data_IF_540258240679
#
_entry.id   IF_540258240679
#
_cell.length_a   1.000
_cell.length_b   1.000
_cell.length_c   1.000
_cell.angle_alpha   90.00
_cell.angle_beta   90.00
_cell.angle_gamma   90.00
#
_symmetry.space_group_name_H-M   'P 1'
#
loop_
_entity.id
_entity.type
_entity.pdbx_description
1 polymer ?
#
# COMPACT_ATOMS: atom_id res chain seq x y z
N UNK A 1 18.13 -28.96 -0.51
CA UNK A 1 16.80 -28.80 -0.11
C UNK A 1 15.99 -27.62 -0.04
N UNK A 2 16.16 -26.57 1.47
CA UNK A 2 15.60 -25.44 1.53
C UNK A 2 15.42 -24.48 0.56
N UNK A 3 16.41 -24.41 -0.21
CA UNK A 3 16.17 -23.49 -1.27
C UNK A 3 15.60 -23.77 -2.59
N UNK A 4 15.16 -25.15 -2.77
CA UNK A 4 14.71 -25.83 -4.20
C UNK A 4 12.63 -25.36 -3.70
N UNK A 5 12.77 -25.59 -2.11
CA UNK A 5 11.27 -25.96 -1.34
C UNK A 5 10.94 -24.06 -1.63
N UNK A 6 11.73 -23.31 -1.83
CA UNK A 6 11.28 -21.97 -1.68
C UNK A 6 11.47 -21.53 -3.31
N UNK A 7 11.88 -22.02 -4.10
CA UNK A 7 12.07 -21.77 -5.53
C UNK A 7 11.00 -22.01 -5.81
N UNK A 8 10.71 -23.86 -5.88
CA UNK A 8 9.10 -24.01 -6.15
C UNK A 8 7.69 -23.15 -5.53
N UNK A 9 8.12 -22.86 -4.33
CA UNK A 9 6.99 -22.14 -3.76
C UNK A 9 7.00 -20.45 -4.51
N UNK A 10 8.04 -20.01 -4.55
CA UNK A 10 8.06 -18.77 -5.35
C UNK A 10 7.46 -18.30 -6.68
N UNK A 11 7.87 -19.49 -7.10
CA UNK A 11 7.24 -19.71 -8.72
C UNK A 11 6.47 -20.21 -8.68
N UNK A 12 5.81 -21.14 -8.26
CA UNK A 12 3.78 -20.91 -7.97
C UNK A 12 3.42 -19.54 -7.81
N UNK A 13 3.67 -19.20 -7.31
CA UNK A 13 3.10 -17.95 -7.06
C UNK A 13 3.03 -17.05 -7.89
N UNK A 14 3.85 -17.18 -8.92
CA UNK A 14 3.99 -16.50 -10.40
C UNK A 14 3.44 -16.65 -11.30
N UNK A 15 3.12 -18.39 -11.52
CA UNK A 15 2.30 -18.75 -12.18
C UNK A 15 1.05 -19.35 -13.02
N UNK A 16 -0.01 -18.56 -13.86
CA UNK A 16 -0.64 -18.79 -14.12
C UNK A 16 -1.21 -20.11 -14.10
N UNK A 17 -3.01 -20.44 -13.40
CA UNK A 17 -2.90 -21.83 -13.40
C UNK A 17 -4.58 -21.95 -13.94
N UNK A 18 -4.57 -20.61 -14.41
CA UNK A 18 -5.77 -20.82 -15.31
C UNK A 18 -6.01 -19.81 -16.81
N UNK A 19 -5.70 -20.28 -17.53
CA UNK A 19 -5.83 -19.00 -19.05
C UNK A 19 -6.38 -18.13 -18.67
N UNK A 20 -5.72 -16.60 -18.87
CA UNK A 20 -6.64 -15.88 -18.82
C UNK A 20 -6.45 -14.98 -17.31
N UNK A 21 -6.17 -15.71 -16.33
CA UNK A 21 -6.33 -15.79 -15.24
C UNK A 21 -4.98 -15.00 -14.30
N UNK A 22 -5.07 -13.93 -13.75
CA UNK A 22 -3.30 -13.29 -12.84
C UNK A 22 -3.03 -14.49 -12.00
N UNK A 23 -1.56 -14.69 -12.01
CA UNK A 23 -1.21 -15.09 -10.50
C UNK A 23 -2.42 -14.62 -9.16
N UNK A 24 -1.83 -15.67 -8.25
CA UNK A 24 -2.47 -15.30 -7.12
C UNK A 24 -2.08 -14.25 -6.24
N UNK A 25 -2.64 -13.04 -5.72
CA UNK A 25 -2.34 -11.84 -4.89
C UNK A 25 -1.55 -12.47 -3.57
N UNK A 26 -0.53 -12.90 -3.38
CA UNK A 26 0.01 -13.46 -2.18
C UNK A 26 1.10 -12.20 -1.68
N UNK A 27 0.84 -12.87 -0.33
CA UNK A 27 1.96 -11.50 0.87
C UNK A 27 2.66 -12.49 1.47
N UNK A 28 3.96 -12.17 1.92
CA UNK A 28 5.51 -12.37 2.45
C UNK A 28 5.47 -11.45 4.16
N UNK A 29 5.14 -11.36 5.24
CA UNK A 29 6.01 -10.38 6.27
C UNK A 29 7.02 -10.85 6.71
N UNK A 30 7.77 -9.79 6.78
CA UNK A 30 9.31 -10.39 7.70
C UNK A 30 9.60 -9.52 8.72
N UNK A 31 9.37 -10.05 10.09
CA UNK A 31 9.13 -9.13 11.13
C UNK A 31 10.37 -9.07 12.10
N UNK A 32 10.12 -7.84 12.76
CA UNK A 32 11.62 -8.05 13.34
C UNK A 32 11.45 -8.50 15.02
N UNK A 33 12.46 -8.67 15.35
CA UNK A 33 12.12 -8.90 17.05
C UNK A 33 11.53 -9.39 17.85
N UNK A 34 10.55 -8.10 17.69
CA UNK A 34 9.54 -7.36 18.59
C UNK A 34 8.17 -8.07 18.68
N UNK A 35 7.83 -7.74 16.48
CA UNK A 35 6.79 -8.46 16.05
C UNK A 35 7.07 -10.22 16.58
N UNK A 36 8.55 -11.11 16.26
CA UNK A 36 8.65 -12.32 16.15
C UNK A 36 8.00 -12.74 17.88
N UNK A 37 8.69 -11.87 18.40
CA UNK A 37 8.19 -12.21 19.99
C UNK A 37 6.92 -12.01 20.37
N UNK A 38 6.01 -11.12 19.96
CA UNK A 38 4.79 -10.92 20.25
C UNK A 38 3.79 -12.03 19.32
N UNK A 39 3.92 -12.04 18.15
CA UNK A 39 3.26 -13.06 17.56
C UNK A 39 3.41 -14.42 17.50
N UNK A 40 4.72 -14.80 17.56
CA UNK A 40 5.40 -16.51 17.44
C UNK A 40 5.49 -16.93 19.17
N UNK A 41 5.97 -16.06 20.06
CA UNK A 41 6.72 -16.64 21.34
C UNK A 41 6.07 -17.97 22.19
N UNK A 42 4.67 -17.96 21.35
CA UNK A 42 4.47 -19.77 21.88
C UNK A 42 3.84 -20.30 19.99
N UNK A 43 4.91 -20.65 19.40
CA UNK A 43 4.36 -21.54 18.19
C UNK A 43 4.46 -23.14 18.37
N UNK A 44 3.67 -23.31 17.27
CA UNK A 44 4.28 -25.05 17.28
C UNK A 44 4.85 -25.84 17.27
N UNK A 45 5.62 -25.10 16.52
CA UNK A 45 7.48 -25.61 16.62
C UNK A 45 8.68 -25.36 17.44
N UNK A 46 8.30 -25.03 18.47
CA UNK A 46 8.99 -25.05 19.57
C UNK A 46 10.07 -23.82 19.65
N UNK A 47 10.49 -23.26 18.45
CA UNK A 47 11.02 -22.19 17.57
C UNK A 47 11.22 -20.98 19.01
N UNK A 48 12.78 -20.59 19.07
CA UNK A 48 12.92 -19.29 19.41
C UNK A 48 12.84 -18.48 18.21
N UNK A 49 12.55 -17.08 19.10
CA UNK A 49 12.75 -15.90 18.49
C UNK A 49 14.07 -15.63 17.30
N UNK A 50 15.17 -16.00 17.61
CA UNK A 50 16.46 -15.81 16.88
C UNK A 50 16.40 -16.89 15.71
N UNK A 51 15.74 -18.04 15.58
CA UNK A 51 15.63 -19.21 15.00
C UNK A 51 14.63 -18.83 14.22
N UNK A 52 13.86 -18.32 14.21
CA UNK A 52 12.46 -17.50 13.28
C UNK A 52 12.95 -16.67 12.35
N UNK A 53 14.25 -15.82 13.45
CA UNK A 53 14.80 -14.59 12.83
C UNK A 53 15.85 -15.33 11.47
N UNK A 54 16.27 -16.73 12.00
CA UNK A 54 17.55 -17.16 11.14
C UNK A 54 16.96 -17.46 9.76
N UNK A 55 15.41 -18.34 9.66
CA UNK A 55 14.50 -18.94 8.62
C UNK A 55 14.33 -17.33 8.04
N UNK A 56 13.82 -16.47 8.74
CA UNK A 56 13.45 -15.34 7.78
C UNK A 56 14.36 -14.93 6.81
N UNK A 57 15.48 -14.67 7.33
CA UNK A 57 16.91 -13.99 6.93
C UNK A 57 17.26 -14.94 5.78
N UNK A 58 17.35 -16.14 5.94
CA UNK A 58 17.40 -17.22 4.84
C UNK A 58 16.34 -16.66 3.85
N UNK A 59 15.12 -16.77 3.85
CA UNK A 59 14.58 -16.55 2.78
C UNK A 59 14.93 -15.35 2.13
N UNK A 60 15.10 -13.79 2.87
CA UNK A 60 15.00 -13.19 2.39
C UNK A 60 16.36 -12.93 1.34
N UNK A 61 17.56 -13.51 1.61
CA UNK A 61 18.86 -13.35 0.97
C UNK A 61 18.27 -14.62 -0.15
N UNK A 62 17.48 -15.77 -0.09
CA UNK A 62 17.66 -16.43 -1.39
C UNK A 62 16.32 -15.57 -2.19
N UNK A 63 15.75 -14.63 -1.98
CA UNK A 63 15.09 -14.10 -2.78
C UNK A 63 15.66 -12.75 -3.50
N UNK A 64 16.51 -12.13 -2.19
CA UNK A 64 17.53 -11.27 -2.89
C UNK A 64 18.33 -11.72 -4.16
N UNK A 65 19.06 -12.96 -4.31
CA UNK A 65 19.28 -13.85 -5.10
C UNK A 65 18.72 -13.95 -6.23
N UNK A 66 17.59 -14.47 -6.07
CA UNK A 66 16.68 -15.28 -7.30
C UNK A 66 16.31 -13.79 -8.09
N UNK A 67 15.67 -12.47 -7.39
CA UNK A 67 15.43 -11.35 -8.38
C UNK A 67 16.19 -11.08 -9.38
N UNK A 68 17.53 -11.54 -9.15
CA UNK A 68 18.77 -11.24 -9.90
C UNK A 68 18.55 -12.37 -11.28
N UNK A 69 18.29 -13.51 -11.18
CA UNK A 69 17.84 -14.51 -12.01
C UNK A 69 16.67 -14.47 -12.72
N UNK A 70 15.65 -14.08 -11.98
CA UNK A 70 13.76 -13.86 -12.64
C UNK A 70 13.47 -12.88 -11.76
N UNK A 71 12.52 -12.16 -12.11
CA UNK A 71 11.31 -11.00 -11.55
C UNK A 71 10.76 -11.86 -10.96
N UNK A 72 10.00 -11.75 -9.56
CA UNK A 72 8.85 -12.42 -9.26
C UNK A 72 8.24 -11.32 -8.51
N UNK A 73 6.98 -11.06 -9.12
CA UNK A 73 5.87 -9.98 -8.89
C UNK A 73 5.45 -10.57 -7.43
N UNK A 74 5.26 -11.64 -7.26
CA UNK A 74 4.71 -12.04 -5.84
C UNK A 74 5.64 -13.50 -5.12
N UNK A 75 5.42 -13.52 -3.96
CA UNK A 75 4.23 -12.38 -2.86
C UNK A 75 5.10 -10.78 -2.92
N UNK A 76 4.20 -10.55 -2.71
CA UNK A 76 4.20 -8.73 -1.97
C UNK A 76 5.04 -8.91 -0.62
N UNK A 77 6.18 -8.20 -0.85
CA UNK A 77 7.22 -8.56 0.74
C UNK A 77 6.98 -7.33 1.61
N UNK A 78 6.26 -7.89 2.95
CA UNK A 78 6.87 -6.33 3.58
C UNK A 78 7.58 -6.54 4.63
N UNK A 79 8.28 -5.56 5.26
CA UNK A 79 9.27 -5.70 6.03
C UNK A 79 8.39 -4.77 7.46
N UNK A 80 8.21 -5.62 8.73
CA UNK A 80 7.03 -5.03 8.99
C UNK A 80 8.52 -4.97 10.60
N UNK A 81 8.17 -3.51 11.10
CA UNK A 81 9.37 -2.86 12.12
C UNK A 81 8.75 -2.33 13.51
N UNK A 82 8.56 -2.35 14.57
CA UNK A 82 8.35 -1.93 15.73
C UNK A 82 9.15 -0.36 15.80
N UNK A 83 8.37 0.80 16.03
CA UNK A 83 8.64 2.22 16.61
C UNK A 83 8.04 2.06 17.62
N UNK A 84 9.18 3.30 18.40
CA UNK A 84 8.86 3.57 19.89
C UNK A 84 9.49 4.92 20.30
N UNK A 85 9.00 5.97 20.26
CA UNK A 85 9.03 7.42 20.37
C UNK A 85 10.21 8.01 19.09
N UNK A 86 8.75 7.57 17.54
CA UNK A 86 9.64 7.84 16.73
C UNK A 86 10.93 7.48 15.88
N UNK A 87 11.32 6.30 16.67
CA UNK A 87 12.44 5.53 16.60
C UNK A 87 11.99 3.79 16.83
N UNK A 88 12.76 3.16 15.50
CA UNK A 88 13.19 1.76 15.26
C UNK A 88 13.57 1.04 16.32
N UNK A 89 13.19 0.60 16.68
CA UNK A 89 13.69 -0.85 17.47
C UNK A 89 14.89 -1.29 17.87
N UNK A 90 14.42 -2.24 16.51
CA UNK A 90 15.34 -3.46 15.95
C UNK A 90 16.60 -2.70 14.59
N UNK A 91 17.40 -1.94 15.06
CA UNK A 91 18.35 -1.31 14.11
C UNK A 91 19.19 -2.25 13.18
N UNK A 92 18.97 -3.52 13.40
CA UNK A 92 19.95 -4.78 13.18
C UNK A 92 19.50 -5.68 12.10
N UNK A 93 18.23 -5.53 12.56
CA UNK A 93 17.10 -6.37 11.32
C UNK A 93 16.58 -5.46 10.50
N UNK A 94 16.57 -3.89 10.44
CA UNK A 94 16.02 -2.55 9.76
C UNK A 94 17.60 -2.94 8.77
N UNK A 95 18.96 -3.13 9.39
CA UNK A 95 20.21 -2.78 8.11
C UNK A 95 19.98 -3.44 7.59
N UNK A 96 19.97 -4.82 7.85
CA UNK A 96 19.53 -6.47 6.80
C UNK A 96 18.21 -6.25 5.91
N UNK A 97 17.65 -5.85 6.42
CA UNK A 97 16.73 -5.41 5.37
C UNK A 97 16.85 -4.89 4.22
N UNK A 98 17.18 -3.14 4.72
CA UNK A 98 17.74 -2.34 3.87
C UNK A 98 19.00 -3.46 3.15
N UNK A 99 19.78 -4.01 3.37
CA UNK A 99 20.93 -4.70 2.36
C UNK A 99 20.40 -5.30 1.67
N UNK A 100 19.42 -6.56 1.93
CA UNK A 100 18.63 -6.95 1.22
C UNK A 100 18.16 -5.94 -0.09
N UNK A 101 17.18 -5.24 0.09
CA UNK A 101 16.69 -3.93 -0.32
C UNK A 101 17.25 -3.60 -1.59
N UNK A 102 18.42 -3.08 -1.43
CA UNK A 102 19.17 -2.16 -1.86
C UNK A 102 19.16 -1.94 -3.27
N UNK A 103 18.85 -3.09 -4.24
CA UNK A 103 19.46 -3.31 -5.67
C UNK A 103 18.39 -3.66 -6.48
N UNK A 104 16.61 -3.62 -5.49
CA UNK A 104 15.86 -3.49 -6.61
C UNK A 104 14.54 -3.07 -5.53
N UNK A 105 14.44 -2.74 -4.29
CA UNK A 105 13.13 -1.67 -3.88
C UNK A 105 11.94 -2.47 -3.73
N UNK A 106 12.07 -3.42 -3.62
CA UNK A 106 11.07 -4.60 -3.86
C UNK A 106 10.33 -4.82 -2.50
N UNK A 107 10.96 -4.52 -1.39
CA UNK A 107 10.45 -4.58 -0.27
C UNK A 107 9.37 -3.20 0.55
N UNK A 108 8.26 -3.26 1.25
CA UNK A 108 7.67 -2.49 0.84
C UNK A 108 7.86 -1.92 2.76
N UNK A 109 8.00 -1.45 3.49
CA UNK A 109 8.38 -0.99 4.92
C UNK A 109 6.85 -0.85 5.58
N UNK A 110 6.53 -1.61 6.62
CA UNK A 110 5.37 -1.37 7.53
C UNK A 110 5.58 -1.27 8.90
N UNK A 111 5.89 0.19 9.41
CA UNK A 111 6.28 0.75 10.55
C UNK A 111 5.74 1.28 11.59
N UNK A 112 5.24 0.84 12.81
CA UNK A 112 4.27 0.72 13.88
C UNK A 112 4.32 0.84 15.31
N UNK A 113 3.83 1.42 15.58
CA UNK A 113 3.97 1.15 17.54
C UNK A 113 3.18 0.16 18.16
N UNK A 114 2.71 -0.62 17.47
CA UNK A 114 1.05 -1.52 17.95
C UNK A 114 1.81 -2.74 17.19
N UNK A 115 1.68 -3.91 17.70
CA UNK A 115 2.18 -5.02 17.20
C UNK A 115 1.19 -6.05 16.58
N UNK A 116 -0.08 -5.43 17.06
CA UNK A 116 -1.48 -6.25 17.08
C UNK A 116 -1.35 -6.60 15.09
N UNK A 117 -0.70 -4.96 15.05
CA UNK A 117 -0.98 -4.77 13.20
C UNK A 117 -0.42 -5.13 12.22
N UNK A 118 -0.53 -6.21 11.51
CA UNK A 118 0.39 -6.68 10.42
C UNK A 118 -0.40 -5.82 9.36
N UNK A 119 -0.11 -6.11 7.83
CA UNK A 119 -0.19 -5.65 6.44
C UNK A 119 -1.10 -6.56 6.15
N UNK A 120 -2.62 -6.33 5.69
CA UNK A 120 -3.16 -7.14 4.60
C UNK A 120 -2.76 -6.93 3.69
N UNK A 121 -3.22 -7.91 2.99
CA UNK A 121 -3.22 -7.46 0.53
C UNK A 121 -2.13 -6.39 0.70
N UNK A 122 -2.76 -5.20 -0.25
CA UNK A 122 -1.73 -4.53 -0.58
C UNK A 122 -1.29 -3.32 0.35
N UNK A 123 -1.85 -3.12 1.51
CA UNK A 123 -2.17 -2.32 2.72
C UNK A 123 -3.26 -2.30 3.64
N UNK A 124 -3.84 -2.82 4.15
CA UNK A 124 -4.93 -2.80 4.82
C UNK A 124 -4.50 -3.04 6.46
N UNK A 125 -4.23 -2.52 7.52
CA UNK A 125 -3.78 -2.64 8.78
C UNK A 125 -5.09 -2.56 9.18
N UNK A 126 -4.07 -3.78 10.49
CA UNK A 126 -5.44 -3.46 11.58
C UNK A 126 -5.63 -2.55 12.50
N UNK A 127 -7.02 -1.98 12.84
CA UNK A 127 -7.13 -0.65 14.12
C UNK A 127 -6.98 -1.47 15.23
N UNK A 128 -7.54 -0.17 16.44
CA UNK A 128 -7.53 -0.21 17.82
C UNK A 128 -7.84 -0.66 18.68
N UNK A 129 -8.79 -1.94 17.84
CA UNK A 129 -9.85 -2.83 18.51
C UNK A 129 -8.53 -3.99 18.10
N UNK A 130 -8.04 -4.70 18.95
CA UNK A 130 -7.00 -5.89 19.32
C UNK A 130 -8.27 -6.99 19.24
N UNK A 131 -7.73 -7.91 18.17
CA UNK A 131 -8.70 -9.53 18.20
C UNK A 131 -8.40 -9.86 18.78
N UNK A 132 -8.43 -10.35 19.95
CA UNK A 132 -8.01 -11.24 20.93
C UNK A 132 -8.78 -12.66 20.99
N UNK A 133 -8.06 -13.39 20.84
CA UNK A 133 -8.03 -15.36 20.69
C UNK A 133 -8.55 -15.59 21.87
N UNK A 134 -9.38 -16.53 22.06
CA UNK A 134 -9.33 -17.13 22.85
C UNK A 134 -7.70 -17.56 23.94
N UNK A 135 -7.22 -17.93 23.28
CA UNK A 135 -5.72 -18.38 23.61
C UNK A 135 -4.28 -17.54 24.05
N UNK A 136 -5.44 -16.31 23.86
CA UNK A 136 -3.98 -14.78 23.93
C UNK A 136 -2.97 -14.43 22.97
N UNK A 137 -3.17 -15.10 21.72
CA UNK A 137 -2.70 -14.66 20.62
C UNK A 137 -3.22 -13.66 19.81
N UNK A 138 -2.44 -12.84 19.75
CA UNK A 138 -3.29 -11.26 18.36
C UNK A 138 -2.44 -11.64 16.97
N UNK A 139 -3.19 -11.06 16.19
CA UNK A 139 -2.88 -10.55 14.71
C UNK A 139 -2.78 -10.63 13.62
N UNK A 140 -2.77 -12.35 13.18
CA UNK A 140 -2.40 -12.85 11.99
C UNK A 140 -3.39 -13.04 11.34
N UNK A 141 -4.96 -12.73 11.47
CA UNK A 141 -5.95 -13.43 11.08
C UNK A 141 -6.77 -11.91 10.41
N UNK A 142 -6.56 -11.16 10.06
CA UNK A 142 -6.52 -9.28 10.53
C UNK A 142 -7.16 -9.60 8.29
N UNK A 143 -8.70 -9.48 8.11
CA UNK A 143 -9.07 -8.84 6.58
C UNK A 143 -10.15 -7.80 6.51
N UNK A 144 -10.65 -7.50 5.45
CA UNK A 144 -12.01 -6.96 5.06
C UNK A 144 -12.61 -7.79 4.41
N UNK A 145 -14.13 -7.83 5.32
CA UNK A 145 -15.15 -8.70 4.57
C UNK A 145 -15.63 -7.93 2.59
N UNK A 146 -15.55 -6.62 3.04
CA UNK A 146 -16.12 -5.67 1.41
C UNK A 146 -15.23 -3.97 2.22
N UNK A 147 -15.26 -3.73 1.17
CA UNK A 147 -14.70 -2.05 1.08
C UNK A 147 -15.82 -1.65 0.39
N UNK A 148 -16.11 0.05 0.74
CA UNK A 148 -17.50 0.63 -0.13
C UNK A 148 -16.84 2.17 0.44
N UNK A 149 -16.40 2.89 -1.27
CA UNK A 149 -15.46 3.85 -1.57
C UNK A 149 -16.08 5.16 -1.64
N UNK A 150 -15.91 6.35 -0.63
CA UNK A 150 -15.93 7.61 -0.97
C UNK A 150 -15.43 8.42 -1.86
N UNK A 151 -16.00 8.66 -3.17
CA UNK A 151 -15.27 9.44 -3.96
C UNK A 151 -15.33 11.04 -3.80
N UNK A 152 -14.63 11.22 -2.82
CA UNK A 152 -14.50 13.07 -2.89
C UNK A 152 -14.74 13.79 -3.82
N UNK A 153 -14.00 13.58 -4.86
CA UNK A 153 -13.93 14.55 -6.28
C UNK A 153 -15.42 14.87 -6.72
N UNK A 154 -15.65 13.56 -6.63
CA UNK A 154 -17.12 12.97 -7.68
C UNK A 154 -18.64 13.82 -6.75
N UNK A 155 -18.21 13.80 -5.40
CA UNK A 155 -19.30 14.18 -4.42
C UNK A 155 -19.58 15.68 -4.63
N UNK A 156 -18.17 15.93 -4.43
CA UNK A 156 -18.14 17.84 -4.39
C UNK A 156 -18.18 17.72 -5.74
N UNK A 157 -18.13 17.73 -6.88
CA UNK A 157 -18.55 18.10 -8.08
C UNK A 157 -19.86 18.28 -8.13
N UNK A 158 -20.99 16.99 -7.71
CA UNK A 158 -22.10 17.17 -7.87
C UNK A 158 -22.63 17.99 -6.80
N UNK A 159 -22.16 18.45 -5.66
CA UNK A 159 -23.13 18.61 -4.64
C UNK A 159 -22.12 19.44 -3.81
N UNK A 160 -21.18 20.80 -4.32
CA UNK A 160 -20.58 21.75 -3.94
C UNK A 160 -21.21 22.57 -2.69
N UNK A 161 -22.76 23.00 -2.62
CA UNK A 161 -23.26 23.58 -1.77
C UNK A 161 -23.43 22.76 -0.37
N UNK A 162 -24.00 21.48 -0.72
CA UNK A 162 -24.44 20.52 0.15
C UNK A 162 -23.40 19.70 0.27
N UNK A 163 -22.20 19.72 0.29
CA UNK A 163 -21.18 18.59 0.37
C UNK A 163 -20.84 18.03 2.05
N UNK A 164 -20.86 18.44 2.74
CA UNK A 164 -20.79 18.12 4.46
C UNK A 164 -22.33 17.09 4.73
N UNK A 165 -23.36 17.68 4.16
CA UNK A 165 -24.65 16.60 3.87
C UNK A 165 -24.52 15.27 3.71
N UNK A 166 -23.99 15.77 1.78
CA UNK A 166 -24.05 14.71 1.18
C UNK A 166 -23.02 13.49 1.66
N UNK A 167 -21.92 14.17 2.26
CA UNK A 167 -21.16 12.98 2.93
C UNK A 167 -21.60 12.24 4.29
N UNK A 168 -22.18 12.61 4.81
CA UNK A 168 -22.67 11.43 5.93
C UNK A 168 -23.70 11.21 5.17
N UNK A 169 -24.82 11.57 4.54
CA UNK A 169 -25.73 10.50 3.82
C UNK A 169 -24.94 9.28 2.91
N UNK A 170 -23.68 9.28 2.35
CA UNK A 170 -23.04 8.57 1.72
C UNK A 170 -22.59 7.62 2.51
N UNK A 171 -21.82 8.20 3.81
CA UNK A 171 -21.31 7.46 4.90
C UNK A 171 -22.16 6.48 5.26
N UNK A 172 -23.61 6.68 5.92
CA UNK A 172 -24.61 5.60 6.30
C UNK A 172 -24.85 4.95 5.25
N UNK A 173 -24.97 5.29 3.88
CA UNK A 173 -25.42 4.26 2.83
C UNK A 173 -24.36 3.24 2.70
N UNK A 174 -23.18 3.89 2.75
CA UNK A 174 -22.33 2.70 2.80
C UNK A 174 -22.03 2.00 4.17
N UNK A 175 -22.50 2.38 5.13
CA UNK A 175 -22.37 1.26 6.76
C UNK A 175 -23.56 0.13 6.02
N UNK A 176 -24.73 1.05 5.85
CA UNK A 176 -26.12 -0.17 5.33
C UNK A 176 -25.46 -0.97 4.43
N UNK A 177 -25.08 -0.74 3.65
CA UNK A 177 -24.84 -1.77 2.65
C UNK A 177 -23.99 -2.99 3.11
N UNK A 178 -22.63 -2.00 3.79
CA UNK A 178 -21.64 -3.27 4.60
C UNK A 178 -22.01 -4.20 5.67
N UNK A 179 -23.21 -3.59 6.31
CA UNK A 179 -24.20 -4.56 7.70
C UNK A 179 -24.62 -5.58 6.80
N UNK A 180 -25.56 -5.16 5.68
CA UNK A 180 -26.38 -6.23 5.07
C UNK A 180 -25.33 -7.22 4.28
N UNK A 181 -24.31 -6.53 4.32
CA UNK A 181 -23.35 -7.48 3.17
C UNK A 181 -22.86 -8.60 4.55
N UNK A 182 -22.58 -8.13 5.72
CA UNK A 182 -21.45 -8.54 7.19
C UNK A 182 -22.86 -9.74 7.17
N UNK A 183 -24.08 -9.37 7.14
CA UNK A 183 -25.45 -10.11 7.75
C UNK A 183 -25.05 -11.41 6.76
N UNK A 184 -25.09 -11.38 5.45
CA UNK A 184 -25.87 -12.27 4.40
C UNK A 184 -24.13 -13.22 4.62
N UNK A 185 -22.83 -12.68 4.75
CA UNK A 185 -22.14 -13.96 4.86
C UNK A 185 -21.87 -14.32 5.76
N UNK A 186 -22.54 -13.88 7.46
CA UNK A 186 -22.83 -14.59 8.24
C UNK A 186 -23.50 -15.59 8.56
N UNK A 187 -25.08 -15.85 7.47
CA UNK A 187 -25.87 -16.39 6.64
C UNK A 187 -25.30 -17.46 5.89
N UNK A 188 -24.53 -17.45 5.26
CA UNK A 188 -24.01 -17.76 4.26
C UNK A 188 -22.21 -18.65 3.85
N UNK A 189 -21.69 -18.55 5.27
CA UNK A 189 -20.74 -18.65 5.47
C UNK A 189 -20.32 -20.58 5.07
N UNK A 190 -21.46 -21.24 5.31
CA UNK A 190 -21.65 -22.97 5.01
C UNK A 190 -20.93 -22.69 3.85
N UNK A 191 -21.26 -21.76 2.52
CA UNK A 191 -20.67 -22.46 1.67
C UNK A 191 -19.31 -22.12 1.08
N UNK A 192 -18.36 -21.84 1.65
CA UNK A 192 -17.11 -21.06 2.13
C UNK A 192 -16.29 -22.03 3.12
N UNK A 193 -15.98 -23.41 3.04
CA UNK A 193 -14.98 -24.65 3.75
C UNK A 193 -14.20 -23.76 4.27
N UNK A 194 -13.80 -22.73 4.19
CA UNK A 194 -12.25 -21.71 4.81
C UNK A 194 -12.83 -21.12 6.00
N UNK A 195 -14.33 -20.89 6.27
CA UNK A 195 -14.74 -20.57 7.40
C UNK A 195 -14.87 -22.02 8.45
N UNK A 196 -15.17 -22.85 8.11
CA UNK A 196 -15.03 -24.13 9.21
C UNK A 196 -14.04 -24.52 9.34
N UNK A 197 -12.92 -24.28 8.25
CA UNK A 197 -11.97 -24.99 8.63
C UNK A 197 -10.94 -24.10 9.80
N UNK A 198 -11.19 -22.82 10.04
CA UNK A 198 -10.44 -21.79 10.84
C UNK A 198 -9.43 -21.07 9.96
N UNK A 199 -9.62 -20.61 8.74
CA UNK A 199 -8.47 -19.87 7.81
C UNK A 199 -9.27 -18.41 7.43
N UNK A 200 -10.21 -18.43 7.60
CA UNK A 200 -11.14 -17.30 7.78
C UNK A 200 -12.11 -17.27 8.86
N UNK A 201 -12.00 -16.14 9.48
CA UNK A 201 -12.94 -15.44 10.57
C UNK A 201 -13.98 -14.02 10.22
N UNK A 202 -15.06 -14.21 10.48
CA UNK A 202 -16.05 -13.10 10.09
C UNK A 202 -15.68 -12.02 11.49
N UNK A 203 -15.45 -12.46 12.68
CA UNK A 203 -15.04 -11.73 13.72
C UNK A 203 -14.15 -11.03 13.75
N UNK A 204 -12.97 -11.13 12.49
CA UNK A 204 -11.61 -10.31 12.36
C UNK A 204 -11.64 -9.84 10.90
N UNK A 205 -13.08 -9.62 10.65
CA UNK A 205 -13.02 -9.03 9.19
C UNK A 205 -13.63 -7.41 9.61
N UNK A 206 -12.49 -6.68 8.64
CA UNK A 206 -13.17 -5.25 9.13
C UNK A 206 -14.37 -4.90 8.18
N UNK A 207 -15.40 -3.88 8.13
CA UNK A 207 -16.01 -3.13 6.97
C UNK A 207 -15.38 -2.57 6.73
N UNK A 208 -15.08 -1.72 5.56
CA UNK A 208 -14.14 -1.18 5.38
C UNK A 208 -14.84 0.54 4.55
N UNK A 209 -14.73 1.53 5.01
CA UNK A 209 -14.78 2.94 4.27
C UNK A 209 -13.64 2.88 3.57
N UNK A 210 -13.88 2.62 2.22
CA UNK A 210 -12.49 3.39 1.39
C UNK A 210 -13.10 5.06 0.97
N UNK A 211 -11.30 5.52 0.78
CA UNK A 211 -11.81 7.10 0.44
C UNK A 211 -10.64 7.16 -0.66
N UNK A 212 -11.40 7.55 -1.86
CA UNK A 212 -10.39 8.13 -2.93
C UNK A 212 -10.61 9.72 -3.33
N UNK A 213 -9.13 9.81 -4.09
CA UNK A 213 -9.12 11.41 -4.44
C UNK A 213 -8.93 12.69 -3.51
N UNK A 214 -8.39 12.01 -2.24
CA UNK A 214 -7.96 13.03 -1.55
C UNK A 214 -7.13 14.23 -1.67
N UNK A 215 -6.05 14.16 -2.48
CA UNK A 215 -5.12 15.32 -3.00
C UNK A 215 -6.36 16.32 -4.18
N UNK A 216 -7.06 14.96 -4.79
CA UNK A 216 -7.83 16.00 -6.22
C UNK A 216 -8.91 16.90 -5.16
N UNK A 217 -9.48 16.64 -4.50
CA UNK A 217 -10.58 17.07 -3.58
C UNK A 217 -10.18 18.24 -2.82
N UNK A 218 -8.68 18.12 -2.32
CA UNK A 218 -8.37 19.37 -1.98
C UNK A 218 -7.81 20.42 -3.31
N UNK A 219 -7.46 19.91 -4.52
CA UNK A 219 -7.25 20.83 -5.25
C UNK A 219 -8.49 21.23 -5.98
N UNK A 220 -9.57 20.70 -6.05
CA UNK A 220 -11.14 21.14 -6.60
C UNK A 220 -11.61 22.45 -5.43
N UNK A 221 -11.28 21.72 -4.66
CA UNK A 221 -11.51 22.73 -3.77
C UNK A 221 -10.85 24.83 -3.12
N UNK A 222 -9.92 24.82 -4.14
CA UNK A 222 -8.91 25.76 -4.66
C UNK A 222 -7.90 25.96 -3.16
N UNK A 223 -7.06 27.25 -3.36
CA UNK A 223 -6.32 27.50 -2.63
C UNK A 223 -6.66 27.98 -1.08
N UNK A 224 -8.13 28.81 -1.20
CA UNK A 224 -8.55 29.22 0.06
C UNK A 224 -8.98 27.73 1.40
N UNK A 225 -9.32 26.59 0.32
CA UNK A 225 -8.94 25.44 1.26
C UNK A 225 -8.47 25.06 1.92
N UNK A 226 -7.65 24.80 3.58
CA UNK A 226 -6.36 24.81 3.71
C UNK A 226 -6.01 23.26 4.05
N UNK A 227 -5.00 23.10 4.71
CA UNK A 227 -4.67 22.05 5.08
C UNK A 227 -5.30 21.43 6.00
N UNK A 228 -5.75 22.51 7.30
CA UNK A 228 -6.42 22.65 8.21
C UNK A 228 -7.84 22.05 8.21
N UNK A 229 -8.31 22.55 7.46
CA UNK A 229 -9.70 22.69 6.94
C UNK A 229 -10.01 20.81 6.57
N UNK A 230 -9.04 20.62 5.59
CA UNK A 230 -9.00 19.21 5.23
C UNK A 230 -8.65 18.05 6.47
N UNK A 231 -7.66 18.53 7.51
CA UNK A 231 -7.83 17.81 8.68
C UNK A 231 -8.93 17.81 9.49
N UNK A 232 -9.93 18.99 9.40
CA UNK A 232 -10.94 19.25 10.23
C UNK A 232 -12.07 18.43 9.79
N UNK A 233 -12.20 18.59 8.06
CA UNK A 233 -12.66 17.31 7.78
C UNK A 233 -12.75 15.93 8.06
N UNK A 234 -11.48 15.12 7.76
CA UNK A 234 -10.90 13.93 7.90
C UNK A 234 -11.54 13.84 9.34
N UNK A 235 -10.63 14.58 10.47
CA UNK A 235 -11.45 14.39 11.67
C UNK A 235 -13.13 13.86 11.94
N UNK A 236 -13.88 14.92 10.44
CA UNK A 236 -14.87 14.57 10.95
C UNK A 236 -15.78 13.51 10.61
N UNK A 237 -15.29 12.97 9.86
CA UNK A 237 -15.29 11.41 8.80
C UNK A 237 -15.03 10.50 9.71
N UNK A 238 -13.81 10.49 10.18
CA UNK A 238 -13.58 9.41 11.29
C UNK A 238 -14.47 9.34 12.83
N UNK A 239 -15.00 10.77 12.65
CA UNK A 239 -15.85 10.85 14.28
C UNK A 239 -16.66 10.27 14.13
N UNK A 240 -17.57 9.97 12.74
CA UNK A 240 -18.92 9.55 12.57
C UNK A 240 -18.33 7.85 12.66
N UNK A 241 -17.39 7.60 11.82
CA UNK A 241 -16.88 5.73 11.38
C UNK A 241 -16.62 5.51 12.76
N UNK A 242 -16.14 6.22 13.55
CA UNK A 242 -15.46 5.61 15.24
C UNK A 242 -16.97 5.15 15.74
N UNK A 243 -17.41 6.05 15.63
CA UNK A 243 -19.30 5.98 16.40
C UNK A 243 -19.90 5.24 16.30
N UNK A 244 -19.73 4.58 15.21
CA UNK A 244 -20.66 3.02 14.67
C UNK A 244 -20.10 1.89 15.57
N UNK A 245 -21.43 1.38 15.57
CA UNK A 245 -21.49 -0.24 16.54
C UNK A 245 -20.68 -1.21 15.75
N UNK A 246 -19.24 -2.06 15.80
CA UNK A 246 -18.66 -2.84 15.04
C UNK A 246 -17.29 -2.64 14.53
N UNK A 247 -16.86 -3.59 14.17
CA UNK A 247 -15.30 -2.94 13.09
C UNK A 247 -15.36 -2.39 12.07
N UNK A 248 -15.21 -1.42 11.76
CA UNK A 248 -14.95 -0.48 10.47
C UNK A 248 -13.53 0.19 10.80
N UNK A 249 -13.14 0.57 9.87
CA UNK A 249 -11.86 0.89 9.40
C UNK A 249 -12.06 1.98 8.46
N UNK A 250 -10.87 2.96 7.87
CA UNK A 250 -11.08 3.52 6.59
C UNK A 250 -9.79 3.37 6.52
N UNK A 251 -10.07 3.01 5.04
CA UNK A 251 -8.76 2.97 3.92
C UNK A 251 -8.78 3.94 3.12
N UNK A 252 -7.38 4.61 2.48
CA UNK A 252 -7.00 5.41 1.24
C UNK A 252 -7.43 3.87 0.00
N UNK A 253 -8.26 3.67 -0.59
CA UNK A 253 -7.99 3.02 -1.80
C UNK A 253 -7.26 2.59 -2.69
N UNK A 254 -6.38 1.67 -3.15
CA UNK A 254 -5.79 1.68 -4.01
C UNK A 254 -6.00 1.85 -5.91
N UNK A 255 -7.23 1.76 -5.64
CA UNK A 255 -8.05 1.82 -6.42
C UNK A 255 -7.67 2.25 -7.95
N UNK A 256 -7.03 0.75 -8.25
CA UNK A 256 -5.92 -0.02 -9.69
C UNK A 256 -7.07 0.57 -11.00
N UNK A 257 -8.33 0.41 -11.04
CA UNK A 257 -9.20 0.97 -12.22
C UNK A 257 -10.54 1.59 -11.76
N UNK A 258 -10.86 1.52 -10.64
CA UNK A 258 -11.75 2.69 -10.03
C UNK A 258 -11.62 4.01 -10.09
N UNK A 259 -10.23 4.30 -9.65
CA UNK A 259 -9.46 5.56 -9.90
C UNK A 259 -9.73 6.76 -11.62
N UNK A 260 -9.40 5.66 -12.89
CA UNK A 260 -9.49 5.94 -13.88
C UNK A 260 -10.89 6.20 -14.35
N UNK A 261 -11.40 4.94 -13.84
CA UNK A 261 -13.35 5.26 -14.18
C UNK A 261 -13.88 6.29 -13.69
N UNK A 262 -13.88 6.75 -12.45
CA UNK A 262 -14.37 7.86 -11.37
C UNK A 262 -13.74 9.15 -12.03
N UNK A 263 -12.69 9.40 -12.27
CA UNK A 263 -11.73 10.63 -12.82
C UNK A 263 -12.96 10.86 -14.31
N UNK A 264 -12.70 9.84 -14.89
CA UNK A 264 -13.41 9.92 -16.77
C UNK A 264 -14.92 10.01 -16.31
N UNK A 265 -15.95 9.52 -15.68
CA UNK A 265 -17.65 9.62 -15.31
C UNK A 265 -17.26 11.33 -14.85
N UNK A 266 -16.55 11.64 -13.78
CA UNK A 266 -16.80 13.23 -12.91
C UNK A 266 -16.38 14.45 -13.68
N UNK A 267 -15.35 14.37 -14.74
CA UNK A 267 -14.45 14.98 -15.98
C UNK A 267 -16.01 14.96 -16.93
N UNK A 268 -16.65 14.27 -17.66
CA UNK A 268 -17.62 14.35 -18.43
C UNK A 268 -18.99 15.05 -17.57
N UNK A 269 -19.06 14.56 -16.30
CA UNK A 269 -19.95 15.29 -15.64
C UNK A 269 -19.73 16.97 -15.11
N UNK A 270 -18.14 17.83 -15.13
CA UNK A 270 -18.29 18.76 -15.06
C UNK A 270 -18.21 19.22 -16.49
N UNK A 271 -17.68 18.37 -17.40
CA UNK A 271 -17.96 19.13 -18.78
C UNK A 271 -19.91 19.57 -19.25
N UNK A 272 -20.54 18.74 -18.80
CA UNK A 272 -21.61 18.84 -18.99
C UNK A 272 -22.54 19.96 -18.14
N UNK A 273 -22.25 19.99 -16.96
CA UNK A 273 -22.74 21.15 -16.16
C UNK A 273 -22.08 22.31 -16.24
N UNK A 274 -20.85 22.53 -16.95
CA UNK A 274 -20.22 23.70 -17.08
C UNK A 274 -19.17 24.15 -15.77
N UNK A 275 -19.25 23.15 -15.10
CA UNK A 275 -18.21 23.66 -13.78
C UNK A 275 -17.15 23.74 -14.75
N UNK A 276 -16.42 25.46 -13.63
CA UNK A 276 -15.41 25.52 -14.53
C UNK A 276 -14.26 24.99 -13.56
N UNK A 277 -13.43 24.05 -14.04
CA UNK A 277 -12.64 22.97 -13.30
C UNK A 277 -11.50 22.29 -14.55
N UNK A 278 -11.61 23.13 -15.96
CA UNK A 278 -10.97 22.85 -16.83
C UNK A 278 -9.27 22.66 -16.20
N UNK A 279 -8.82 23.24 -15.58
CA UNK A 279 -6.86 23.79 -15.82
C UNK A 279 -6.95 22.13 -14.40
N UNK A 280 -7.98 21.39 -13.89
CA UNK A 280 -7.56 20.46 -13.07
C UNK A 280 -7.96 19.12 -14.57
N UNK A 281 -8.77 18.90 -14.95
CA UNK A 281 -8.97 17.82 -15.84
C UNK A 281 -8.20 18.28 -17.12
N UNK A 282 -7.44 18.64 -17.37
CA UNK A 282 -6.89 19.02 -18.54
C UNK A 282 -5.68 18.36 -18.73
N UNK A 283 -5.41 17.66 -17.11
CA UNK A 283 -3.96 17.00 -17.22
C UNK A 283 -3.90 14.95 -17.66
N UNK A 284 -5.63 14.93 -18.46
CA UNK A 284 -5.51 13.79 -18.24
C UNK A 284 -5.27 12.13 -17.51
N UNK A 285 -5.10 12.21 -16.07
CA UNK A 285 -4.46 11.22 -15.43
C UNK A 285 -5.52 10.50 -14.77
N UNK A 286 -6.06 10.46 -13.42
CA UNK A 286 -6.86 9.59 -12.81
C UNK A 286 -6.81 10.23 -11.40
N UNK A 287 -7.80 9.58 -10.92
CA UNK A 287 -7.36 10.18 -9.15
C UNK A 287 -6.09 9.48 -8.60
N UNK A 288 -5.95 10.41 -7.52
CA UNK A 288 -4.65 10.11 -6.77
C UNK A 288 -5.28 8.68 -5.58
N UNK A 289 -4.36 7.89 -5.41
CA UNK A 289 -4.98 6.74 -4.31
C UNK A 289 -3.67 6.94 -3.39
N UNK A 290 -3.35 7.91 -3.52
CA UNK A 290 -2.14 8.41 -2.19
C UNK A 290 -2.24 10.12 -1.28
N UNK A 291 -2.20 10.18 -0.18
CA UNK A 291 -2.26 11.66 0.27
C UNK A 291 -1.73 12.74 -0.28
N UNK A 292 -0.50 12.62 -1.25
CA UNK A 292 0.21 13.20 -2.03
C UNK A 292 0.47 12.75 -2.89
N UNK A 293 -0.32 13.02 -4.23
CA UNK A 293 -0.35 12.81 -5.57
C UNK A 293 1.31 12.67 -5.76
N UNK A 294 1.50 11.31 -6.37
CA UNK A 294 3.09 10.81 -7.48
C UNK A 294 2.68 11.56 -8.35
N UNK A 295 1.71 12.54 -9.04
CA UNK A 295 2.32 13.39 -10.12
C UNK A 295 2.61 15.03 -9.75
N UNK A 296 2.83 15.45 -8.45
CA UNK A 296 2.98 16.82 -8.40
C UNK A 296 4.58 16.82 -7.86
N UNK A 297 5.36 17.61 -8.31
CA UNK A 297 6.39 17.79 -7.67
C UNK A 297 6.60 18.72 -6.18
N UNK A 298 7.18 18.03 -5.50
CA UNK A 298 7.26 18.60 -4.11
C UNK A 298 8.57 18.02 -3.69
N UNK A 299 9.44 18.51 -2.32
CA UNK A 299 10.15 18.09 -1.72
C UNK A 299 10.10 17.10 -1.14
N UNK A 300 10.50 15.69 -1.09
CA UNK A 300 10.73 15.13 0.26
C UNK A 300 10.11 15.03 1.86
N UNK A 301 10.82 15.64 2.32
CA UNK A 301 10.31 16.54 3.26
C UNK A 301 8.68 16.94 3.16
N UNK A 302 8.69 17.60 2.40
CA UNK A 302 6.90 18.22 2.02
C UNK A 302 6.34 17.09 1.81
N UNK A 303 6.42 16.63 1.11
CA UNK A 303 5.53 14.91 1.18
C UNK A 303 5.52 14.22 2.26
N UNK A 304 6.53 13.89 2.97
CA UNK A 304 6.73 13.09 4.34
C UNK A 304 5.99 13.76 5.09
N UNK A 305 6.12 15.20 5.36
CA UNK A 305 5.28 15.71 6.74
C UNK A 305 3.86 15.75 6.17
N UNK A 306 2.86 16.11 5.20
CA UNK A 306 1.97 16.02 4.59
C UNK A 306 1.43 14.40 4.58
N UNK A 307 1.79 13.40 3.86
CA UNK A 307 1.76 11.81 4.42
C UNK A 307 1.60 11.80 6.03
N UNK A 308 2.39 12.07 6.76
CA UNK A 308 2.78 11.77 7.91
C UNK A 308 1.24 12.22 8.84
N UNK A 309 0.99 13.40 8.51
CA UNK A 309 0.02 14.36 9.22
C UNK A 309 -1.74 14.39 9.15
N UNK A 310 -1.96 13.54 7.68
CA UNK A 310 -2.83 12.73 7.31
C UNK A 310 -2.77 11.05 7.40
N UNK A 311 -1.59 10.30 7.76
CA UNK A 311 -2.28 8.85 7.72
C UNK A 311 -2.73 8.24 9.00
N UNK A 312 -2.65 9.80 9.92
CA UNK A 312 -3.98 8.66 11.13
C UNK A 312 -5.51 8.51 11.06
N UNK A 313 -5.63 9.38 9.29
CA UNK A 313 -7.11 9.40 9.36
C UNK A 313 -7.41 8.02 8.54
N UNK A 314 -6.44 6.93 8.35
CA UNK A 314 -6.59 6.02 7.34
C UNK A 314 -6.07 4.99 8.22
N UNK A 315 -6.56 4.30 8.86
CA UNK A 315 -6.23 3.29 9.87
C UNK A 315 -6.43 1.87 9.68
N UNK A 316 -7.13 1.60 8.29
CA UNK A 316 -7.29 0.60 8.14
C UNK A 316 -6.64 0.67 6.67
N UNK A 317 -5.74 1.97 6.22
CA UNK A 317 -4.63 1.05 5.06
C UNK A 317 -4.58 2.76 4.35
N UNK A 318 -2.88 3.33 3.94
CA UNK A 318 -2.82 4.09 3.21
C UNK A 318 -1.09 3.81 3.01
N UNK A 319 -0.52 3.79 2.25
CA UNK A 319 0.80 3.94 1.60
C UNK A 319 1.26 4.67 0.82
N UNK A 320 2.11 5.42 1.20
CA UNK A 320 3.43 6.60 0.57
C UNK A 320 4.61 5.80 -0.83
N UNK A 321 4.38 6.26 -1.68
CA UNK A 321 5.68 5.40 -2.76
C UNK A 321 6.56 6.80 -2.75
N UNK A 322 7.70 6.92 -2.42
CA UNK A 322 8.76 7.64 -2.71
C UNK A 322 9.24 7.60 -3.93
N UNK A 323 9.32 8.09 -4.85
CA UNK A 323 9.46 8.03 -6.18
C UNK A 323 11.39 8.24 -6.25
N UNK A 324 12.22 7.60 -6.13
CA UNK A 324 13.95 7.85 -6.32
C UNK A 324 13.89 7.46 -7.86
N UNK A 325 15.32 8.68 -8.22
CA UNK A 325 15.13 8.47 -9.69
C UNK A 325 16.13 7.90 -9.83
N UNK A 326 17.21 6.73 -8.89
CA UNK A 326 18.14 6.04 -9.06
C UNK A 326 18.46 4.87 -8.03
N UNK A 327 19.69 3.97 -7.98
CA UNK A 327 19.97 3.11 -7.02
C UNK A 327 20.63 3.74 -5.88
N UNK A 328 20.19 3.57 -4.68
CA UNK A 328 20.69 3.69 -3.10
C UNK A 328 22.16 3.84 -3.61
N UNK A 329 23.19 4.80 -3.06
CA UNK A 329 24.74 4.35 -2.95
C UNK A 329 25.34 3.35 -1.87
N UNK A 330 24.17 3.29 -0.78
CA UNK A 330 24.94 2.76 0.30
C UNK A 330 23.51 2.39 1.16
N UNK A 331 23.07 1.82 1.59
CA UNK A 331 22.33 1.36 3.27
C UNK A 331 22.55 2.31 3.93
N UNK A 332 23.05 3.22 4.53
CA UNK A 332 23.11 4.56 5.46
C UNK A 332 22.38 5.16 4.36
N UNK A 333 22.17 5.30 3.19
CA UNK A 333 21.70 6.76 2.58
C UNK A 333 19.66 6.47 2.99
N UNK A 334 19.74 4.77 1.86
CA UNK A 334 18.09 4.37 2.29
C UNK A 334 17.35 4.38 3.34
N UNK A 335 18.33 3.63 4.35
CA UNK A 335 17.86 4.21 6.04
C UNK A 335 17.43 5.08 6.50
N UNK A 336 19.02 6.43 6.09
CA UNK A 336 18.36 8.34 6.93
C UNK A 336 17.11 8.16 5.94
N UNK A 337 16.70 8.34 4.72
CA UNK A 337 15.40 8.29 4.24
C UNK A 337 13.97 7.34 4.50
N UNK A 338 14.49 6.37 5.49
CA UNK A 338 13.42 5.51 5.84
C UNK A 338 13.16 6.09 7.28
N UNK A 339 14.28 6.38 7.68
CA UNK A 339 14.44 6.92 9.64
C UNK A 339 13.52 8.47 9.34
N UNK A 340 13.87 9.20 8.90
CA UNK A 340 12.94 10.25 7.85
C UNK A 340 11.41 10.23 7.89
N UNK A 341 11.11 9.44 7.23
CA UNK A 341 9.67 8.65 6.62
C UNK A 341 8.87 8.71 8.24
N UNK A 342 9.79 7.64 9.28
CA UNK A 342 9.02 6.73 10.36
C UNK A 342 9.50 8.36 11.24
N UNK A 343 10.43 9.63 11.18
CA UNK A 343 10.31 10.56 12.08
C UNK A 343 8.65 11.12 12.03
N UNK A 344 8.20 11.54 10.79
CA UNK A 344 6.40 11.71 10.73
C UNK A 344 6.06 10.87 10.62
N UNK A 345 5.28 10.10 11.10
CA UNK A 345 4.73 9.02 11.41
C UNK A 345 4.01 8.86 10.36
N UNK A 346 4.61 8.22 9.17
CA UNK A 346 4.62 7.74 8.13
C UNK A 346 4.29 6.16 8.17
N UNK A 347 3.39 5.36 8.07
CA UNK A 347 2.67 4.17 9.09
C UNK A 347 3.50 2.65 7.70
N UNK A 348 2.95 3.35 6.14
CA UNK A 348 3.30 2.46 5.94
C UNK A 348 3.92 3.19 4.37
N UNK A 349 5.64 2.57 3.81
CA UNK A 349 5.98 3.13 2.63
C UNK A 349 6.82 2.11 1.58
N UNK A 350 7.11 2.46 0.66
CA UNK A 350 8.50 1.72 -0.39
C UNK A 350 8.63 2.96 -1.25
N UNK A 351 9.85 2.58 -1.79
CA UNK A 351 10.96 3.39 -2.54
C UNK A 351 10.24 2.58 -3.93
N UNK A 352 9.80 3.68 -5.04
CA UNK A 352 9.41 3.08 -6.18
C UNK A 352 10.64 3.74 -7.52
N UNK A 353 10.68 3.43 -7.84
CA UNK A 353 11.70 3.11 -9.43
C UNK A 353 11.35 2.01 -10.33
N UNK A 354 11.75 2.52 -11.65
CA UNK A 354 12.31 1.14 -12.62
C UNK A 354 12.69 0.42 -12.18
N UNK A 355 12.37 -0.87 -12.61
CA UNK A 355 13.51 -1.81 -12.37
C UNK A 355 13.86 -2.69 -13.81
N UNK A 356 14.41 -2.39 -14.47
CA UNK A 356 14.75 -2.63 -15.81
C UNK A 356 15.60 -4.12 -16.28
N UNK A 357 15.33 -5.05 -16.82
CA UNK A 357 15.91 -6.46 -17.27
C UNK A 357 16.13 -6.63 -18.84
N UNK A 358 17.15 -6.77 -19.10
CA UNK A 358 18.19 -6.82 -20.37
C UNK A 358 17.43 -8.30 -20.22
N UNK A 359 16.80 -8.74 -21.44
CA UNK A 359 16.72 -9.93 -21.57
C UNK A 359 17.67 -10.88 -22.60
N UNK A 360 18.77 -10.19 -23.30
CA UNK A 360 19.82 -10.71 -23.64
C UNK A 360 20.58 -11.64 -22.79
N UNK A 361 20.92 -11.10 -21.76
CA UNK A 361 21.87 -11.72 -20.97
C UNK A 361 21.25 -11.34 -19.04
N UNK A 362 20.45 -10.92 -18.98
CA UNK A 362 19.21 -11.13 -17.51
C UNK A 362 20.30 -10.08 -16.65
N UNK A 363 20.59 -9.23 -17.65
CA UNK A 363 21.18 -7.72 -16.23
C UNK A 363 19.59 -7.31 -15.87
N UNK A 364 19.76 -6.78 -14.34
CA UNK A 364 18.89 -6.27 -13.60
C UNK A 364 19.47 -4.64 -13.68
N UNK A 365 18.79 -3.68 -13.46
CA UNK A 365 19.11 -2.46 -13.54
C UNK A 365 18.00 -1.51 -12.82
N UNK A 366 18.17 -0.59 -12.00
CA UNK A 366 17.35 0.13 -10.85
C UNK A 366 17.23 1.43 -11.86
N UNK A 367 16.57 1.86 -12.04
CA UNK A 367 16.46 2.75 -13.05
C UNK A 367 16.00 3.08 -14.33
N UNK A 368 15.19 3.77 -14.61
CA UNK A 368 14.62 3.78 -16.54
C UNK A 368 15.55 4.07 -17.39
N UNK A 369 15.81 2.62 -17.83
CA UNK A 369 17.06 2.72 -18.73
C UNK A 369 15.92 1.65 -20.07
N UNK A 370 16.72 2.71 -21.58
CA UNK A 370 16.18 2.12 -22.42
C UNK A 370 17.37 1.29 -23.31
N UNK A 371 18.67 1.37 -22.84
CA UNK A 371 19.99 0.61 -23.07
C UNK A 371 20.41 0.02 -21.58
N UNK A 372 20.57 -1.25 -22.07
CA UNK A 372 21.37 -2.36 -20.89
C UNK A 372 22.52 -1.74 -20.40
N UNK A 373 23.11 -0.86 -19.08
CA UNK A 373 24.32 -0.41 -18.97
C UNK A 373 25.09 -0.95 -18.88
N UNK A 374 25.32 -2.81 -19.01
CA UNK A 374 26.38 -3.89 -18.94
C UNK A 374 26.49 -4.33 -20.07
N UNK A 375 25.64 -4.74 -20.92
CA UNK A 375 25.92 -4.86 -22.32
C UNK A 375 25.55 -4.55 -23.86
N UNK A 376 25.09 -2.71 -22.89
CA UNK A 376 24.51 -2.37 -24.64
C UNK A 376 23.32 -3.02 -25.29
N UNK A 377 22.86 -3.71 -25.07
CA UNK A 377 21.24 -4.80 -25.55
C UNK A 377 20.12 -3.35 -25.20
N UNK A 378 18.88 -3.53 -26.40
CA UNK A 378 17.93 -2.50 -26.13
C UNK A 378 16.79 -3.43 -25.74
N UNK A 379 16.75 -4.70 -25.83
CA UNK A 379 15.97 -5.55 -25.29
C UNK A 379 15.47 -5.57 -23.85
N UNK A 380 14.99 -4.72 -23.55
CA UNK A 380 14.72 -4.01 -22.13
C UNK A 380 13.14 -4.56 -21.73
N UNK A 381 13.02 -5.62 -21.02
CA UNK A 381 11.58 -5.26 -20.16
C UNK A 381 11.66 -4.31 -18.90
N UNK A 382 10.74 -3.42 -18.76
CA UNK A 382 10.33 -2.73 -17.70
C UNK A 382 9.75 -2.96 -16.93
N UNK A 383 9.80 -3.15 -15.34
CA UNK A 383 8.68 -3.35 -14.07
C UNK A 383 8.58 -1.91 -13.14
N UNK A 384 6.99 -1.33 -12.91
CA UNK A 384 7.40 -0.71 -11.56
C UNK A 384 6.18 -0.52 -10.91
N UNK A 385 6.36 -0.36 -9.83
CA UNK A 385 5.34 -0.49 -8.70
C UNK A 385 3.72 0.45 -9.09
N UNK A 386 2.83 0.15 -8.74
CA UNK A 386 1.81 0.68 -9.39
C UNK A 386 0.88 0.76 -7.98
N UNK A 387 0.19 -0.51 -7.16
CA UNK A 387 -0.31 -0.01 -5.99
C UNK A 387 0.23 -0.40 -4.85
N UNK A 388 1.53 -0.78 -5.09
CA UNK A 388 2.09 -1.75 -4.06
C UNK A 388 3.24 -3.12 -4.01
N UNK A 389 3.30 -3.49 -5.43
CA UNK A 389 3.40 -4.28 -6.00
C UNK A 389 4.43 -3.82 -7.49
N UNK A 390 5.48 -4.48 -7.64
CA UNK A 390 6.07 -4.35 -8.94
C UNK A 390 5.21 -5.08 -10.21
N UNK A 391 4.95 -4.32 -11.21
CA UNK A 391 3.97 -4.56 -12.42
C UNK A 391 5.07 -4.55 -13.74
N UNK A 392 5.03 -5.71 -14.96
CA UNK A 392 5.51 -5.12 -16.18
C UNK A 392 4.78 -4.09 -16.64
N UNK A 393 5.55 -3.42 -17.09
CA UNK A 393 4.82 -2.14 -18.08
C UNK A 393 3.39 -2.23 -18.99
N UNK A 394 4.08 -3.44 -19.58
CA UNK A 394 3.03 -3.87 -20.80
C UNK A 394 1.56 -4.33 -20.16
N UNK A 395 2.10 -4.99 -18.95
CA UNK A 395 0.49 -5.58 -17.97
C UNK A 395 -0.02 -4.71 -17.19
N UNK A 396 0.28 -2.95 -17.25
CA UNK A 396 -0.04 -2.12 -16.41
C UNK A 396 -1.60 -1.52 -17.39
N UNK A 397 -2.40 -1.70 -18.39
CA UNK A 397 -3.23 -1.32 -18.85
C UNK A 397 -3.28 0.21 -18.97
N UNK A 398 -4.15 0.76 -18.60
CA UNK A 398 -4.30 1.73 -18.63
C UNK A 398 -3.28 3.19 -17.92
N UNK A 399 -2.91 2.74 -16.91
CA UNK A 399 -1.95 3.29 -16.42
C UNK A 399 -0.44 3.61 -16.82
N UNK A 400 -0.15 3.21 -17.70
CA UNK A 400 0.91 3.23 -18.23
C UNK A 400 1.17 4.62 -19.51
N UNK A 401 0.02 4.91 -19.43
CA UNK A 401 -0.40 6.16 -20.06
C UNK A 401 -1.08 7.20 -19.27
N UNK A 402 -1.81 6.80 -18.04
CA UNK A 402 -2.53 8.35 -17.05
C UNK A 402 -1.53 7.88 -15.83
N UNK A 403 -0.72 7.47 -15.29
CA UNK A 403 0.42 7.35 -14.50
C UNK A 403 1.35 7.71 -14.36
N UNK A 404 2.09 6.74 -15.06
CA UNK A 404 3.93 6.59 -15.35
C UNK A 404 3.88 7.60 -16.06
N UNK A 405 3.44 8.03 -16.62
CA UNK A 405 4.51 9.64 -17.59
C UNK A 405 4.04 10.84 -17.07
N UNK A 406 3.51 10.75 -15.71
CA UNK A 406 3.15 11.57 -15.22
C UNK A 406 4.04 11.81 -13.85
N UNK A 407 4.48 10.94 -12.94
CA UNK A 407 4.96 10.57 -11.91
C UNK A 407 6.19 11.72 -11.74
N UNK A 408 6.40 12.27 -10.43
CA UNK A 408 7.12 12.94 -10.55
C UNK A 408 8.42 12.61 -9.12
N UNK A 409 9.64 12.79 -9.72
CA UNK A 409 10.79 12.44 -9.25
C UNK A 409 11.14 13.47 -7.41
N UNK A 410 10.81 12.24 -6.11
CA UNK A 410 10.98 13.13 -4.94
C UNK A 410 12.14 14.25 -4.72
N UNK A 411 12.36 15.36 -4.76
CA UNK A 411 13.67 16.29 -5.01
C UNK A 411 14.06 15.89 -3.25
N UNK A 412 15.47 15.40 -2.88
CA UNK A 412 15.62 15.62 -1.65
C UNK A 412 16.06 17.31 -1.63
N UNK A 413 15.63 17.64 -0.31
CA UNK A 413 16.08 18.71 0.59
C UNK A 413 17.41 19.17 0.67
N UNK A 414 18.18 20.13 -0.24
CA UNK A 414 19.27 20.20 -0.09
C UNK A 414 20.18 20.05 -1.32
N UNK A 415 19.96 19.62 -2.27
CA UNK A 415 20.22 19.69 -3.57
C UNK A 415 19.85 20.94 -4.92
N UNK A 416 20.37 21.87 -4.31
CA UNK A 416 19.78 22.86 -5.78
C UNK A 416 20.53 22.67 -7.08
#
# INVERSE_FOLDING_TARGET
QFKNELQRLFYSFNQHLRQGAESLYTNISFFDRYYLAHLFNKNSWELEVDELSAVQSAVMRWHTSEVEKQMLRFPVITVALKVKNKKIQDEEFLNFAIKQNLHHTMYNFLVLPHLDAIASCCRLISSKKPFFNSYGSGGVQIGSHQVVSLNLPGIYLRHPDTFEERIKENLQLAKDFLDWHRKLLKEYQYLDATFELGLRSLQRMYSTIGVIGLWDFKQLMGINYSWDDLEGFLKRIRYIIDSWEGFYNCELVPAESAAITLYDTDKTYAEKHRRDKSGYYESGKMYSNQIVSPWVELSLGERVELTGRFSKFFDGGQMMFVNVPSVFQNVHQMRKILEGIVKKGVPYSAFDNYLSRCLENNHLTVGDVDVCPICGSKNILKFRRIVGYFVEQFSMHERRLRDLPYRKIDRIDGHE
#
